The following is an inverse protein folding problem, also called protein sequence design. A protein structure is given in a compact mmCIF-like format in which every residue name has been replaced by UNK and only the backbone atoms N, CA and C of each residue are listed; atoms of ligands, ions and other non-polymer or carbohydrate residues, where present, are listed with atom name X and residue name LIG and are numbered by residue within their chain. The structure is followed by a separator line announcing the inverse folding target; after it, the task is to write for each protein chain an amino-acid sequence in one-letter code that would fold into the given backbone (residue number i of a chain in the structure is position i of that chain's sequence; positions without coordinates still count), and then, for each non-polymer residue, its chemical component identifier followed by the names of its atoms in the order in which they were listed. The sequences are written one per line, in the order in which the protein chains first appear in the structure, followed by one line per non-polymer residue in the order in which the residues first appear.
data_IF_456649440830
#
_entry.id   IF_456649440830
#
_cell.length_a   1.000
_cell.length_b   1.000
_cell.length_c   1.000
_cell.angle_alpha   90.00
_cell.angle_beta   90.00
_cell.angle_gamma   90.00
#
_symmetry.space_group_name_H-M   'P 1'
#
loop_
_entity.id
_entity.type
_entity.pdbx_description
1 polymer ?
#
# COMPACT_ATOMS: atom_id res chain seq x y z
N UNK A 1 0.36 19.97 -41.07
CA UNK A 1 -0.62 19.48 -39.79
C UNK A 1 -1.82 19.82 -39.78
N UNK A 2 -2.63 18.80 -39.96
CA UNK A 2 -4.31 18.59 -39.80
C UNK A 2 -4.55 18.67 -38.10
N UNK A 3 -5.31 19.00 -37.73
CA UNK A 3 -5.58 19.20 -36.46
C UNK A 3 -5.67 17.64 -35.82
N UNK A 4 -6.17 16.46 -36.57
CA UNK A 4 -5.67 15.21 -35.48
C UNK A 4 -4.38 14.73 -35.19
N UNK A 5 -3.31 15.29 -36.58
CA UNK A 5 -1.94 14.75 -35.79
C UNK A 5 -1.74 16.10 -34.83
N UNK A 6 -1.79 17.33 -34.50
CA UNK A 6 -1.60 17.97 -33.45
C UNK A 6 -2.81 17.02 -32.42
N UNK A 7 -3.58 16.56 -32.18
CA UNK A 7 -4.12 15.86 -31.15
C UNK A 7 -3.67 14.77 -31.02
N UNK A 8 -3.65 13.42 -32.05
CA UNK A 8 -2.94 12.48 -31.36
C UNK A 8 -1.32 12.89 -30.94
N UNK A 9 -0.21 14.03 -30.94
CA UNK A 9 0.71 14.39 -30.83
C UNK A 9 1.04 14.77 -29.41
N UNK A 10 -0.34 15.50 -29.20
CA UNK A 10 -0.66 16.07 -27.66
C UNK A 10 -0.78 15.24 -26.99
N UNK A 11 -1.91 14.10 -27.41
CA UNK A 11 -2.19 12.98 -26.54
C UNK A 11 -0.55 11.92 -26.24
N UNK A 12 0.31 12.14 -27.82
CA UNK A 12 1.44 10.85 -27.21
C UNK A 12 2.18 11.74 -26.40
N UNK A 13 2.49 12.96 -25.92
CA UNK A 13 2.69 13.91 -25.15
C UNK A 13 2.36 13.99 -24.09
N UNK A 14 1.08 13.71 -23.48
CA UNK A 14 0.70 13.90 -22.24
C UNK A 14 0.61 12.07 -21.55
N UNK A 15 0.87 11.12 -22.63
CA UNK A 15 1.15 9.78 -22.11
C UNK A 15 3.00 9.61 -21.58
N UNK A 16 3.31 9.99 -22.47
CA UNK A 16 4.67 10.52 -21.41
C UNK A 16 5.21 10.90 -20.39
N UNK A 17 4.65 11.78 -20.59
CA UNK A 17 4.60 12.66 -19.14
C UNK A 17 4.14 11.52 -17.89
N UNK A 18 2.71 11.37 -17.97
CA UNK A 18 2.67 10.58 -17.16
C UNK A 18 2.94 8.68 -16.90
N UNK A 19 3.87 8.27 -18.06
CA UNK A 19 4.66 7.23 -17.60
C UNK A 19 6.13 7.86 -16.99
N UNK A 20 7.07 8.92 -17.21
CA UNK A 20 7.70 9.76 -16.49
C UNK A 20 7.74 9.70 -14.78
N UNK A 21 5.91 10.51 -14.41
CA UNK A 21 5.51 10.58 -13.39
C UNK A 21 5.31 9.10 -12.96
N UNK A 22 4.93 8.29 -13.27
CA UNK A 22 4.71 6.89 -12.76
C UNK A 22 6.25 6.41 -12.10
N UNK A 23 6.88 6.15 -13.37
CA UNK A 23 8.37 6.01 -12.75
C UNK A 23 9.12 6.84 -11.58
N UNK A 24 9.09 8.09 -11.94
CA UNK A 24 9.16 8.86 -10.12
C UNK A 24 8.43 8.11 -9.05
N UNK A 25 7.06 7.84 -9.32
CA UNK A 25 6.22 7.92 -8.17
C UNK A 25 6.52 6.38 -7.62
N UNK A 26 7.30 5.56 -8.61
CA UNK A 26 7.67 3.69 -8.09
C UNK A 26 9.05 4.40 -7.39
N UNK A 27 9.97 5.13 -8.06
CA UNK A 27 11.16 5.03 -7.98
C UNK A 27 11.11 5.34 -6.17
N UNK A 28 10.34 6.83 -5.89
CA UNK A 28 10.08 7.24 -4.50
C UNK A 28 9.40 6.55 -3.68
N UNK A 29 8.46 5.28 -4.42
CA UNK A 29 7.74 4.56 -3.09
C UNK A 29 6.55 4.38 -2.56
N UNK A 30 5.99 5.80 -3.41
CA UNK A 30 4.93 6.27 -3.45
C UNK A 30 3.33 4.96 -3.81
N UNK A 31 3.79 4.13 -4.68
CA UNK A 31 2.77 3.04 -5.55
C UNK A 31 3.56 1.79 -4.95
N UNK A 32 2.83 0.63 -5.24
CA UNK A 32 3.75 -1.03 -4.76
C UNK A 32 3.89 -1.09 -6.16
N UNK A 33 4.36 -2.61 -6.36
CA UNK A 33 4.68 -2.84 -7.83
C UNK A 33 3.56 -3.03 -8.53
N UNK A 34 2.24 -3.89 -8.45
CA UNK A 34 1.11 -4.10 -8.74
C UNK A 34 0.40 -2.91 -9.20
N UNK A 35 0.60 -1.81 -8.70
CA UNK A 35 0.13 -0.29 -8.96
C UNK A 35 0.93 -0.07 -10.37
N UNK A 36 2.25 0.22 -10.13
CA UNK A 36 2.77 0.09 -11.21
C UNK A 36 3.05 -0.51 -12.44
N UNK A 37 3.12 -2.13 -12.30
CA UNK A 37 2.69 -2.64 -13.16
C UNK A 37 1.40 -2.84 -14.51
N UNK A 38 0.14 -2.39 -13.50
CA UNK A 38 -1.43 -2.05 -13.99
C UNK A 38 -1.24 -0.74 -15.12
N UNK A 39 -0.42 0.58 -14.33
CA UNK A 39 -0.25 1.36 -15.28
C UNK A 39 0.14 1.81 -16.36
N UNK A 40 1.19 1.12 -15.86
CA UNK A 40 2.91 1.20 -16.70
C UNK A 40 2.49 0.52 -18.37
N UNK A 41 1.47 -0.48 -18.19
CA UNK A 41 1.21 -1.34 -19.35
C UNK A 41 0.07 -0.76 -20.17
N UNK A 42 -0.67 -0.33 -19.19
CA UNK A 42 -1.77 0.59 -19.76
C UNK A 42 -1.64 2.09 -20.53
N UNK A 43 -0.57 2.82 -19.97
CA UNK A 43 0.32 3.74 -21.01
C UNK A 43 0.70 3.53 -22.07
N UNK A 44 1.58 2.45 -21.68
CA UNK A 44 2.11 1.73 -22.79
C UNK A 44 1.54 1.29 -24.03
N UNK A 45 -0.02 0.54 -23.69
CA UNK A 45 -0.83 0.31 -24.96
C UNK A 45 -1.36 0.99 -25.23
N UNK A 46 -1.24 2.55 -24.70
CA UNK A 46 -2.40 3.48 -24.93
C UNK A 46 -0.97 4.48 -26.18
N UNK A 47 0.13 4.12 -25.76
CA UNK A 47 0.83 5.43 -26.62
C UNK A 47 1.68 4.23 -27.75
N UNK A 48 1.25 2.77 -27.87
CA UNK A 48 1.18 1.95 -29.44
C UNK A 48 0.14 2.81 -29.99
N UNK A 49 -1.02 2.83 -30.09
CA UNK A 49 -2.63 3.37 -30.23
C UNK A 49 -2.30 4.79 -31.03
N UNK A 50 -1.69 5.37 -30.09
CA UNK A 50 -1.32 6.91 -30.60
C UNK A 50 -0.22 6.90 -31.63
N UNK A 51 0.71 6.21 -31.47
CA UNK A 51 1.71 6.37 -32.45
C UNK A 51 1.07 5.38 -33.80
N UNK A 52 0.42 4.21 -33.51
CA UNK A 52 -0.50 3.94 -34.87
C UNK A 52 -1.39 4.48 -35.56
N UNK A 53 -2.19 5.62 -34.96
CA UNK A 53 -2.40 6.62 -35.47
C UNK A 53 -1.87 7.46 -36.11
N UNK A 54 -1.11 8.36 -35.49
CA UNK A 54 -0.12 9.16 -35.97
C UNK A 54 0.47 8.60 -37.60
N UNK A 55 0.87 7.07 -37.66
CA UNK A 55 1.75 6.47 -39.01
C UNK A 55 0.69 6.33 -39.82
N UNK A 56 -1.00 5.55 -39.61
CA UNK A 56 -1.99 5.40 -40.46
C UNK A 56 -2.80 6.68 -40.79
N UNK A 57 -2.51 7.95 -40.23
CA UNK A 57 -3.53 8.84 -40.68
C UNK A 57 -4.86 8.61 -39.86
N UNK A 58 -5.35 7.84 -39.30
CA UNK A 58 -6.62 7.47 -38.60
C UNK A 58 -6.29 7.85 -36.94
N UNK A 59 -6.97 8.99 -37.12
CA UNK A 59 -7.03 9.73 -35.28
C UNK A 59 -8.14 9.27 -34.52
N UNK A 60 -9.42 8.57 -34.92
CA UNK A 60 -10.43 8.13 -34.25
C UNK A 60 -9.58 7.00 -33.38
N UNK A 61 -8.93 6.03 -33.93
CA UNK A 61 -7.76 5.55 -33.03
C UNK A 61 -7.48 6.02 -31.33
N UNK A 62 -7.36 7.29 -31.28
CA UNK A 62 -6.83 7.68 -30.07
C UNK A 62 -8.06 8.40 -29.20
N UNK A 63 -9.28 8.39 -29.95
CA UNK A 63 -10.93 8.54 -29.12
C UNK A 63 -11.10 7.01 -28.31
N UNK A 64 -10.78 6.04 -29.42
CA UNK A 64 -10.95 4.90 -28.63
C UNK A 64 -10.25 4.53 -27.70
N UNK A 65 -8.68 5.06 -28.18
CA UNK A 65 -7.56 4.31 -26.92
C UNK A 65 -8.13 4.95 -25.71
N UNK A 66 -8.89 5.85 -25.39
CA UNK A 66 -9.35 7.21 -23.74
C UNK A 66 -10.19 5.75 -23.27
N UNK A 67 -10.79 4.91 -23.74
CA UNK A 67 -12.02 3.89 -22.90
C UNK A 67 -11.15 2.83 -22.22
N UNK A 68 -11.81 2.38 -21.18
CA UNK A 68 -11.49 1.79 -20.23
C UNK A 68 -11.67 2.23 -18.68
N UNK A 69 -10.94 1.38 -17.55
CA UNK A 69 -11.08 2.01 -16.18
C UNK A 69 -10.42 2.96 -15.90
N UNK A 70 -10.56 3.94 -15.09
CA UNK A 70 -10.06 4.88 -14.80
C UNK A 70 -8.34 5.26 -14.55
N UNK A 71 -7.36 5.49 -14.31
CA UNK A 71 -6.71 5.84 -13.34
C UNK A 71 -6.81 5.48 -11.87
N UNK A 72 -7.61 6.42 -11.39
CA UNK A 72 -8.10 6.23 -10.03
C UNK A 72 -8.44 4.47 -9.65
N UNK A 73 -9.32 4.30 -10.39
CA UNK A 73 -9.97 2.86 -10.48
C UNK A 73 -8.89 1.80 -10.36
N UNK A 74 -7.94 2.13 -11.30
CA UNK A 74 -6.92 1.15 -11.35
C UNK A 74 -6.07 1.22 -9.76
N UNK A 75 -5.74 2.10 -9.47
CA UNK A 75 -4.75 2.42 -8.21
C UNK A 75 -5.77 2.09 -6.97
N UNK A 76 -7.10 2.38 -6.93
CA UNK A 76 -7.91 1.73 -5.67
C UNK A 76 -7.89 0.84 -5.91
N UNK A 77 -8.01 -0.46 -6.67
CA UNK A 77 -7.98 -1.75 -6.68
C UNK A 77 -6.60 -3.01 -6.81
N UNK A 78 -5.47 -1.58 -7.05
CA UNK A 78 -4.19 -2.13 -7.07
C UNK A 78 -3.58 -2.11 -5.73
N UNK A 79 -4.27 -0.92 -5.11
CA UNK A 79 -3.49 -0.21 -4.05
C UNK A 79 -3.71 -1.07 -2.63
N UNK A 80 -2.31 -1.28 -1.65
CA UNK A 80 -2.30 -1.93 -0.89
C UNK A 80 -3.66 -0.91 0.55
N UNK A 81 -4.34 -1.79 1.14
CA UNK A 81 -5.01 -1.81 1.67
C UNK A 81 -5.22 -1.84 3.18
N UNK A 82 -4.87 -1.45 4.22
CA UNK A 82 -4.53 -2.10 5.50
C UNK A 82 -6.10 -2.44 6.07
N UNK A 83 -6.30 -3.89 6.39
CA UNK A 83 -7.76 -4.55 6.64
C UNK A 83 -8.14 -4.21 8.36
N UNK A 84 -6.68 -4.58 9.01
CA UNK A 84 -6.55 -4.84 10.32
C UNK A 84 -4.97 -4.54 11.11
N UNK A 85 -4.51 -4.92 12.04
CA UNK A 85 -3.52 -4.49 12.94
C UNK A 85 -3.66 -5.59 14.16
N UNK A 86 -1.94 -6.35 14.32
CA UNK A 86 -2.02 -6.53 15.55
C UNK A 86 -0.96 -6.12 16.35
N UNK A 87 -0.83 -6.02 17.62
CA UNK A 87 0.21 -5.37 18.10
C UNK A 87 0.71 -6.53 19.23
N UNK A 88 1.67 -7.07 19.30
CA UNK A 88 2.62 -7.97 19.86
C UNK A 88 3.77 -7.28 21.22
N UNK A 89 3.50 -7.84 22.49
CA UNK A 89 4.50 -7.53 23.43
C UNK A 89 5.90 -8.46 22.65
N UNK A 90 7.09 -7.45 22.34
CA UNK A 90 8.29 -7.91 21.75
C UNK A 90 8.88 -9.03 22.74
N UNK A 91 8.59 -8.86 24.20
CA UNK A 91 9.16 -9.85 24.92
C UNK A 91 8.74 -10.81 25.40
N UNK A 92 7.62 -11.41 25.34
CA UNK A 92 7.00 -12.33 25.60
C UNK A 92 6.20 -12.90 24.31
N UNK A 93 5.99 -11.81 23.35
CA UNK A 93 5.21 -12.41 21.83
C UNK A 93 3.94 -12.46 22.05
N UNK A 94 3.20 -11.93 23.76
CA UNK A 94 1.77 -11.82 23.67
C UNK A 94 1.05 -10.50 23.05
N UNK A 95 -0.01 -11.23 22.25
CA UNK A 95 -1.19 -10.23 22.00
C UNK A 95 -1.19 -8.78 22.97
N UNK A 96 -0.82 -7.81 22.42
CA UNK A 96 -1.54 -6.42 23.70
C UNK A 96 -2.62 -6.57 22.88
N UNK A 97 -3.08 -6.27 21.49
CA UNK A 97 -4.19 -5.37 20.53
C UNK A 97 -4.63 -6.32 19.29
N UNK A 98 -5.71 -5.60 18.99
CA UNK A 98 -6.16 -6.00 17.61
C UNK A 98 -6.93 -5.15 17.34
N UNK A 99 -6.44 -4.24 15.97
CA UNK A 99 -7.39 -3.11 15.72
C UNK A 99 -7.84 -3.77 14.55
N UNK A 100 -9.21 -3.44 14.20
CA UNK A 100 -9.74 -3.83 12.48
C UNK A 100 -10.14 -5.71 12.77
N UNK A 101 -9.82 -5.32 11.24
CA UNK A 101 -10.28 -6.86 10.79
C UNK A 101 -9.01 -7.22 10.42
N UNK A 102 -8.47 -8.60 11.49
CA UNK A 102 -7.53 -9.31 11.22
C UNK A 102 -8.04 -10.87 11.19
N UNK A 103 -8.25 -11.40 9.85
CA UNK A 103 -8.78 -12.20 9.36
C UNK A 103 -7.75 -13.94 9.34
N UNK A 104 -6.31 -13.47 9.24
CA UNK A 104 -5.01 -14.36 8.71
C UNK A 104 -5.03 -15.20 10.23
N UNK A 105 -4.79 -16.57 9.93
CA UNK A 105 -4.98 -17.40 11.18
C UNK A 105 -3.24 -17.15 11.57
N UNK A 106 -3.57 -17.67 13.27
CA UNK A 106 -2.10 -17.67 13.66
C UNK A 106 -1.42 -18.40 12.85
N UNK A 107 -1.54 -19.79 12.38
CA UNK A 107 -0.38 -20.92 11.88
C UNK A 107 0.12 -19.96 10.54
N UNK A 108 -0.25 -18.91 9.95
CA UNK A 108 0.28 -18.00 9.02
C UNK A 108 1.18 -16.77 9.63
N UNK A 109 1.12 -16.16 10.41
CA UNK A 109 1.22 -15.14 11.02
C UNK A 109 2.82 -15.11 12.35
N UNK A 110 2.41 -16.75 13.20
CA UNK A 110 3.35 -17.36 14.57
C UNK A 110 4.85 -17.10 13.39
N UNK A 111 4.72 -18.58 12.44
CA UNK A 111 6.23 -18.73 11.45
C UNK A 111 7.19 -16.90 11.48
N UNK A 112 6.47 -16.07 10.97
CA UNK A 112 7.10 -15.20 10.11
C UNK A 112 6.97 -14.44 11.00
N UNK A 113 6.49 -14.12 12.67
CA UNK A 113 6.59 -13.35 13.57
C UNK A 113 7.60 -13.92 14.40
N UNK A 114 7.70 -15.34 14.92
CA UNK A 114 9.15 -16.04 15.24
C UNK A 114 10.72 -15.55 14.44
N UNK A 115 10.38 -16.05 13.40
CA UNK A 115 11.50 -15.35 12.60
C UNK A 115 12.36 -14.11 12.80
N UNK A 116 11.03 -13.51 12.51
CA UNK A 116 11.26 -12.00 12.35
C UNK A 116 11.56 -11.27 14.10
N UNK A 117 11.36 -11.84 15.08
CA UNK A 117 11.66 -11.56 16.15
C UNK A 117 13.54 -11.90 16.78
N UNK A 118 13.42 -13.44 16.14
CA UNK A 118 14.30 -13.77 16.10
C UNK A 118 15.78 -13.48 15.72
N UNK A 119 15.44 -12.38 14.74
CA UNK A 119 16.71 -11.46 14.28
C UNK A 119 17.02 -10.10 15.02
N UNK A 120 17.97 -10.12 15.45
CA UNK A 120 18.13 -8.78 15.79
C UNK A 120 19.00 -7.40 14.49
N UNK A 121 18.23 -6.23 15.10
CA UNK A 121 17.74 -5.53 14.10
C UNK A 121 17.13 -5.60 13.21
N UNK A 122 15.88 -6.25 13.06
CA UNK A 122 15.36 -6.95 12.08
C UNK A 122 14.95 -5.72 11.09
N UNK A 123 14.80 -5.55 9.61
CA UNK A 123 14.84 -4.61 8.62
C UNK A 123 12.92 -4.78 8.56
N UNK A 124 12.01 -3.66 8.59
CA UNK A 124 11.08 -4.75 8.41
C UNK A 124 10.38 -5.59 7.28
N UNK A 125 9.54 -6.65 7.43
CA UNK A 125 8.94 -7.87 6.91
C UNK A 125 8.14 -7.61 6.10
N UNK A 126 7.81 -7.54 5.08
CA UNK A 126 7.12 -7.83 4.01
C UNK A 126 6.69 -9.17 3.22
N UNK A 127 5.73 -9.43 3.84
CA UNK A 127 5.07 -10.80 3.36
C UNK A 127 4.19 -11.16 2.40
N UNK A 128 4.07 -11.95 1.79
CA UNK A 128 2.47 -12.13 1.31
C UNK A 128 1.89 -13.58 1.99
N UNK A 129 0.79 -13.46 2.29
CA UNK A 129 0.69 -14.99 3.06
C UNK A 129 -0.87 -15.41 2.06
N UNK A 130 -1.46 -14.86 1.64
CA UNK A 130 -2.75 -15.54 0.43
C UNK A 130 -2.33 -14.48 -0.82
N UNK A 131 -3.38 -14.71 -2.01
CA UNK A 131 -3.30 -14.08 -2.84
C UNK A 131 -3.43 -12.89 -3.40
N UNK A 132 -4.14 -11.92 -2.32
CA UNK A 132 -4.41 -10.86 -2.24
C UNK A 132 -4.19 -10.04 -0.59
N UNK A 133 -3.21 -11.01 0.33
CA UNK A 133 -2.89 -10.89 1.70
C UNK A 133 -1.59 -10.66 1.78
N UNK A 134 -1.15 -9.60 2.59
CA UNK A 134 0.22 -8.99 2.74
C UNK A 134 0.35 -8.91 4.46
N UNK A 135 1.39 -9.56 4.85
CA UNK A 135 1.83 -8.93 6.19
C UNK A 135 2.53 -8.22 5.78
N UNK A 136 2.66 -6.49 7.12
CA UNK A 136 4.19 -6.29 7.16
C UNK A 136 4.16 -6.42 8.98
N UNK A 137 5.14 -6.82 9.18
CA UNK A 137 5.81 -6.75 10.12
C UNK A 137 7.24 -5.62 10.43
N UNK A 138 6.56 -4.77 11.31
CA UNK A 138 7.62 -3.72 12.44
C UNK A 138 8.04 -4.05 13.53
N UNK A 139 9.24 -3.75 13.54
CA UNK A 139 9.85 -3.79 15.21
C UNK A 139 9.73 -2.80 15.78
N UNK A 140 9.62 -2.47 17.23
CA UNK A 140 10.15 -1.40 17.43
C UNK A 140 10.74 -1.77 18.83
N UNK A 141 11.08 -1.22 19.94
CA UNK A 141 12.14 -1.15 21.50
C UNK A 141 10.93 -2.03 22.29
N UNK A 142 9.70 -2.10 22.69
CA UNK A 142 9.05 -2.86 22.76
C UNK A 142 7.62 -3.85 22.87
N UNK A 143 7.60 -3.23 21.49
CA UNK A 143 6.60 -3.72 20.79
C UNK A 143 6.86 -4.26 19.19
N UNK A 144 5.60 -5.32 19.10
CA UNK A 144 6.19 -5.82 17.23
C UNK A 144 4.69 -5.55 16.66
N UNK A 145 4.48 -4.79 15.65
CA UNK A 145 3.31 -4.21 15.23
C UNK A 145 3.41 -5.57 13.97
N UNK A 146 2.01 -5.87 13.64
CA UNK A 146 1.77 -6.59 12.36
C UNK A 146 0.83 -6.11 11.19
N UNK A 147 0.44 -5.82 10.76
CA UNK A 147 -0.32 -4.84 9.74
C UNK A 147 -0.50 -5.80 8.83
N UNK A 148 -1.85 -6.53 8.23
CA UNK A 148 -2.88 -6.79 7.19
C UNK A 148 -3.09 -6.05 6.23
N UNK A 149 -2.49 -6.25 5.02
CA UNK A 149 -3.25 -5.59 3.58
C UNK A 149 -3.41 -6.65 2.96
N UNK A 150 -4.80 -5.87 2.32
CA UNK A 150 -4.69 -6.35 1.01
C UNK A 150 -4.35 -5.28 -0.11
N UNK A 151 -3.68 -6.40 -1.19
CA UNK A 151 -2.32 -6.04 -1.97
C UNK A 151 -1.23 -5.75 -0.85
N UNK A 152 -0.11 -5.45 -1.81
CA UNK A 152 0.89 -5.32 -1.17
C UNK A 152 0.84 -3.62 -0.39
N UNK A 153 1.49 -3.31 0.74
CA UNK A 153 1.72 -1.93 1.14
C UNK A 153 2.81 -1.13 -0.34
N UNK A 154 2.45 -0.25 -0.66
CA UNK A 154 3.93 0.85 -0.91
C UNK A 154 4.87 1.04 0.15
N UNK A 155 6.10 1.60 -0.18
CA UNK A 155 7.75 1.86 0.50
C UNK A 155 6.60 3.08 1.58
N UNK A 156 5.85 3.67 0.83
CA UNK A 156 5.30 4.65 1.62
C UNK A 156 4.55 5.06 2.99
N UNK A 157 3.23 3.71 2.23
CA UNK A 157 2.95 3.21 3.62
C UNK A 157 3.01 1.96 4.60
N UNK A 158 4.53 1.37 4.40
CA UNK A 158 5.51 0.89 5.26
C UNK A 158 6.24 1.91 6.12
N UNK A 159 6.81 3.12 5.51
CA UNK A 159 6.89 4.32 6.17
C UNK A 159 6.18 5.07 7.30
N UNK A 160 4.79 4.79 7.04
CA UNK A 160 4.05 5.59 7.72
C UNK A 160 3.61 4.67 8.43
N UNK A 161 3.45 3.23 8.44
CA UNK A 161 3.21 2.26 9.99
C UNK A 161 4.32 2.28 11.02
N UNK A 162 5.49 2.43 10.57
CA UNK A 162 7.01 2.34 11.02
C UNK A 162 6.79 4.02 11.49
N UNK A 163 6.08 4.70 11.34
CA UNK A 163 5.99 6.48 12.23
C UNK A 163 4.92 6.03 13.13
N UNK A 164 3.79 5.54 12.73
CA UNK A 164 2.58 5.68 13.58
C UNK A 164 3.19 4.36 15.09
N UNK A 165 3.95 3.68 14.45
CA UNK A 165 5.01 2.70 15.51
C UNK A 165 5.21 2.97 16.34
N UNK A 166 6.19 4.37 16.14
CA UNK A 166 7.47 4.51 16.91
C UNK A 166 6.21 5.84 17.55
N UNK A 167 5.38 6.50 17.01
CA UNK A 167 4.69 7.22 18.06
C UNK A 167 3.82 6.59 19.11
N UNK A 168 2.96 5.29 18.99
CA UNK A 168 2.61 4.43 19.79
C UNK A 168 3.68 4.28 20.66
N UNK A 169 5.02 3.72 20.72
CA UNK A 169 5.88 3.63 21.58
C UNK A 169 6.40 4.70 22.36
N UNK A 170 6.30 5.54 21.61
CA UNK A 170 6.72 7.15 22.85
C UNK A 170 5.73 7.28 23.72
N UNK A 171 4.20 7.44 22.76
CA UNK A 171 3.10 8.21 23.73
C UNK A 171 3.16 6.77 25.01
N UNK A 172 3.24 5.69 24.67
CA UNK A 172 3.35 4.53 25.51
C UNK A 172 4.10 3.86 26.74
N UNK A 173 5.45 4.82 26.58
CA UNK A 173 6.66 4.31 26.56
C UNK A 173 6.44 4.16 28.50
N UNK A 174 5.77 4.74 29.13
CA UNK A 174 5.91 4.12 30.84
C UNK A 174 5.04 3.28 30.99
N UNK A 175 4.36 2.62 30.20
CA UNK A 175 3.09 1.78 30.53
C UNK A 175 3.97 0.58 30.02
N UNK A 176 4.34 0.61 28.61
CA UNK A 176 4.95 -0.23 27.80
C UNK A 176 6.29 -0.90 28.38
N UNK A 177 6.78 -0.23 28.88
CA UNK A 177 8.29 -0.80 30.03
C UNK A 177 8.06 -1.80 31.54
N UNK A 178 6.99 -1.79 31.72
CA UNK A 178 6.52 -2.61 32.48
C UNK A 178 6.28 -4.02 32.43
N UNK A 179 6.31 -5.02 33.28
CA UNK A 179 6.29 -6.12 32.84
C UNK A 179 5.08 -6.91 32.52
N UNK A 180 3.80 -5.88 32.91
CA UNK A 180 2.25 -6.43 32.40
C UNK A 180 1.95 -5.12 31.92
N UNK A 181 1.32 -5.07 30.26
CA UNK A 181 0.54 -4.01 29.79
C UNK A 181 -0.39 -4.51 30.27
N UNK A 182 -1.24 -3.44 30.77
CA UNK A 182 -2.39 -3.22 30.63
C UNK A 182 -3.08 -2.27 29.05
N UNK A 183 -3.60 -3.08 28.16
CA UNK A 183 -3.93 -2.54 27.20
C UNK A 183 -5.10 -0.97 26.83
N UNK A 184 -5.96 -0.95 27.73
CA UNK A 184 -6.61 -0.21 28.74
C UNK A 184 -6.51 0.88 28.43
N UNK A 185 -5.28 1.13 28.66
CA UNK A 185 -4.21 2.43 29.25
C UNK A 185 -3.73 3.12 28.02
N UNK A 186 -3.51 2.33 26.92
CA UNK A 186 -2.88 2.87 25.69
C UNK A 186 -3.46 4.06 24.97
N UNK A 187 -2.59 4.96 24.45
CA UNK A 187 -3.11 5.55 23.48
C UNK A 187 -2.78 5.06 22.01
N UNK A 188 -3.62 5.04 21.16
CA UNK A 188 -3.22 4.11 19.77
C UNK A 188 -3.58 5.42 18.37
N UNK A 189 -2.82 5.71 18.24
CA UNK A 189 -1.89 6.70 17.37
C UNK A 189 -2.61 5.82 15.80
N UNK A 190 -2.65 4.70 15.84
CA UNK A 190 -3.06 3.54 14.32
C UNK A 190 -4.87 3.61 14.51
N UNK A 191 -5.65 4.20 15.40
CA UNK A 191 -6.81 4.59 15.36
C UNK A 191 -7.28 5.61 14.06
N UNK A 192 -6.82 6.68 14.00
CA UNK A 192 -6.54 7.79 13.24
C UNK A 192 -6.40 7.39 11.38
N UNK A 193 -5.09 6.24 11.81
CA UNK A 193 -5.64 5.48 10.51
C UNK A 193 -5.99 4.98 9.57
N UNK A 194 -6.62 3.50 10.64
CA UNK A 194 -7.49 2.40 10.70
C UNK A 194 -9.41 3.30 10.63
N UNK A 195 -9.60 4.44 11.30
CA UNK A 195 -11.06 4.75 11.17
C UNK A 195 -11.34 5.89 9.26
N UNK A 196 -9.88 6.66 9.17
CA UNK A 196 -9.47 7.28 7.72
C UNK A 196 -10.17 6.19 6.75
N UNK A 197 -9.04 4.99 6.98
CA UNK A 197 -9.78 4.01 5.76
C UNK A 197 -10.87 2.69 6.14
N UNK A 198 -11.09 2.51 7.05
CA UNK A 198 -12.08 1.99 7.20
C UNK A 198 -13.84 2.93 7.29
N UNK A 199 -13.17 4.26 7.64
CA UNK A 199 -14.49 4.94 7.38
C UNK A 199 -15.35 5.30 6.65
N UNK A 200 -14.66 5.08 5.59
CA UNK A 200 -15.36 4.89 3.83
C UNK A 200 -15.99 3.85 3.61
N UNK A 201 -15.79 2.81 4.01
CA UNK A 201 -16.70 1.57 3.97
C UNK A 201 -18.16 1.32 4.31
N UNK A 202 -18.49 2.63 5.37
CA UNK A 202 -19.36 2.38 6.18
C UNK A 202 -20.95 3.62 5.34
N UNK A 203 -20.24 4.50 4.33
CA UNK A 203 -21.05 5.31 3.59
C UNK A 203 -21.29 4.85 2.17
N UNK A 204 -21.54 3.31 2.08
CA UNK A 204 -21.69 2.88 0.91
C UNK A 204 -23.17 1.90 1.54
N UNK A 205 -24.53 2.31 2.13
CA UNK A 205 -25.68 1.65 2.17
C UNK A 205 -26.27 2.93 1.82
#
# INVERSE_FOLDING_TARGET
MTREQRYAEAFKSRLTEKIQTLLDDFATGKINRDQFHALYERYSARLLIADHALLSGNPDAVAIAESGPSTLQILEQTGGKALGLLIYDSASAAIIETLGQFTVTADKVQPLLADFMGTPHAENCVAQVDEQQWLLLVAGRFTTVVTLFKNEPSRLQTREIERLHRDFEEANHNALAQPMVDASKLGYPFLAFVQKKLGKANHAR
#
